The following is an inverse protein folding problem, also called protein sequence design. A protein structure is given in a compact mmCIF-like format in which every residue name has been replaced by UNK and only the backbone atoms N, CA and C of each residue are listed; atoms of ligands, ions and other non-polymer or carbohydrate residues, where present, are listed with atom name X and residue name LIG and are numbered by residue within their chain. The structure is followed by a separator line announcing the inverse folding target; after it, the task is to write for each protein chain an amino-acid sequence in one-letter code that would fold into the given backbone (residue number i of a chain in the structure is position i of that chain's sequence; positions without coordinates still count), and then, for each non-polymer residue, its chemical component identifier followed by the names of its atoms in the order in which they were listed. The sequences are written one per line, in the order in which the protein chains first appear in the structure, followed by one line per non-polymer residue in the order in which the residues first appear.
data_IF_363415052465
#
_entry.id   IF_363415052465
#
_cell.length_a   1.000
_cell.length_b   1.000
_cell.length_c   1.000
_cell.angle_alpha   90.00
_cell.angle_beta   90.00
_cell.angle_gamma   90.00
#
_symmetry.space_group_name_H-M   'P 1'
#
loop_
_entity.id
_entity.type
_entity.pdbx_description
1 polymer ?
#
# COMPACT_ATOMS: atom_id res chain seq x y z
N UNK A 1 20.85 1.01 -17.78
CA UNK A 1 21.28 -0.05 -18.75
C UNK A 1 19.59 -0.32 -19.14
N UNK A 2 18.96 0.40 -20.14
CA UNK A 2 18.09 -0.41 -20.73
C UNK A 2 17.72 -2.01 -20.87
N UNK A 3 17.34 -2.69 -19.87
CA UNK A 3 17.41 -4.16 -20.09
C UNK A 3 16.44 -4.81 -20.25
N UNK A 4 16.12 -5.13 -22.03
CA UNK A 4 15.02 -5.90 -22.22
C UNK A 4 13.72 -5.76 -22.42
N UNK A 5 12.37 -6.36 -22.76
CA UNK A 5 11.41 -5.92 -22.75
C UNK A 5 10.93 -7.30 -22.62
N UNK A 6 9.80 -7.82 -21.47
CA UNK A 6 8.26 -8.65 -21.39
C UNK A 6 7.52 -8.40 -22.41
N UNK A 7 7.01 -9.33 -22.98
CA UNK A 7 6.04 -9.20 -23.62
C UNK A 7 4.81 -9.69 -22.49
N UNK A 8 3.55 -8.48 -22.05
CA UNK A 8 2.67 -9.03 -21.46
C UNK A 8 1.59 -9.24 -22.25
N UNK A 9 1.30 -10.63 -22.32
CA UNK A 9 -0.09 -10.33 -23.27
C UNK A 9 -1.54 -9.69 -22.52
N UNK A 10 -1.72 -8.96 -23.31
CA UNK A 10 -3.07 -8.25 -22.60
C UNK A 10 -4.25 -8.02 -23.86
N UNK A 11 -5.19 -8.14 -23.96
CA UNK A 11 -6.36 -7.93 -24.05
C UNK A 11 -7.37 -7.21 -23.79
N UNK A 12 -6.42 -5.98 -24.97
CA UNK A 12 -6.87 -4.45 -24.77
C UNK A 12 -8.43 -4.75 -25.27
N UNK A 13 -9.38 -5.85 -26.27
CA UNK A 13 -10.31 -5.71 -26.60
C UNK A 13 -10.85 -6.80 -26.80
N UNK A 14 -12.15 -7.07 -25.93
CA UNK A 14 -12.38 -8.25 -25.58
C UNK A 14 -13.62 -8.64 -26.92
N UNK A 15 -13.23 -8.17 -27.89
CA UNK A 15 -14.52 -8.55 -28.72
C UNK A 15 -13.65 -8.72 -29.85
N UNK A 16 -12.49 -8.42 -29.71
CA UNK A 16 -10.74 -9.46 -30.47
C UNK A 16 -10.46 -10.17 -30.31
N UNK A 17 -10.75 -11.70 -29.33
CA UNK A 17 -10.11 -11.91 -28.47
C UNK A 17 -9.68 -13.46 -29.55
N UNK A 18 -10.24 -13.59 -30.86
CA UNK A 18 -9.78 -14.80 -31.76
C UNK A 18 -8.65 -14.37 -32.81
N UNK A 19 -8.26 -13.54 -32.53
CA UNK A 19 -6.75 -13.13 -32.49
C UNK A 19 -5.76 -12.80 -31.58
N UNK A 20 -5.65 -14.27 -31.20
CA UNK A 20 -4.74 -13.93 -30.22
C UNK A 20 -2.79 -14.06 -30.32
N UNK A 21 -2.83 -14.24 -31.67
CA UNK A 21 -1.29 -14.25 -32.59
C UNK A 21 -1.02 -12.61 -32.21
N UNK A 22 -0.19 -12.24 -31.87
CA UNK A 22 0.56 -11.26 -31.98
C UNK A 22 -0.23 -10.10 -30.69
N UNK A 23 -1.21 -9.86 -29.67
CA UNK A 23 -1.50 -9.18 -28.80
C UNK A 23 -0.49 -9.11 -28.11
N UNK A 24 0.78 -8.28 -27.94
CA UNK A 24 1.47 -8.46 -27.04
C UNK A 24 2.35 -6.96 -27.04
N UNK A 25 2.18 -6.14 -25.72
CA UNK A 25 2.30 -5.13 -25.48
C UNK A 25 3.68 -5.11 -24.56
N UNK A 26 4.73 -4.76 -25.32
CA UNK A 26 6.23 -4.96 -24.83
C UNK A 26 6.30 -3.84 -23.67
N UNK A 27 6.30 -4.39 -22.31
CA UNK A 27 6.60 -3.59 -21.36
C UNK A 27 8.19 -3.64 -20.69
N UNK A 28 8.69 -1.99 -20.82
CA UNK A 28 10.09 -2.29 -20.93
C UNK A 28 10.50 -2.99 -19.43
N UNK A 29 11.49 -3.58 -19.56
CA UNK A 29 12.25 -4.23 -18.77
C UNK A 29 12.55 -3.49 -17.82
N UNK A 30 12.77 -3.06 -16.70
CA UNK A 30 13.40 -1.99 -15.88
C UNK A 30 14.10 -2.69 -14.52
N UNK A 31 14.84 -3.22 -15.70
CA UNK A 31 15.92 -4.46 -14.56
C UNK A 31 17.22 -3.95 -14.22
N UNK A 32 17.20 -2.70 -14.41
CA UNK A 32 18.43 -1.83 -12.93
C UNK A 32 17.85 -1.38 -12.04
N UNK A 33 16.49 -1.20 -12.27
CA UNK A 33 15.86 -0.72 -11.16
C UNK A 33 15.35 -1.49 -10.20
N UNK A 34 14.87 -2.46 -10.73
CA UNK A 34 13.93 -4.02 -10.09
C UNK A 34 15.78 -4.45 -9.76
N UNK A 35 16.62 -4.38 -9.71
CA UNK A 35 17.90 -4.74 -9.57
C UNK A 35 18.18 -4.59 -8.15
N UNK A 36 17.79 -3.84 -7.51
CA UNK A 36 17.68 -3.68 -5.80
C UNK A 36 16.17 -3.51 -5.27
N UNK A 37 16.80 -4.44 -3.64
CA UNK A 37 15.79 -4.63 -3.47
C UNK A 37 15.79 -3.21 -2.25
N UNK A 38 13.98 -2.74 -1.83
CA UNK A 38 14.18 -1.61 -0.96
C UNK A 38 14.98 -1.91 0.62
N UNK A 39 15.39 -0.76 1.23
CA UNK A 39 15.76 -0.69 2.73
C UNK A 39 15.16 -1.75 3.74
N UNK A 40 15.62 -2.26 4.40
CA UNK A 40 15.13 -2.59 5.29
C UNK A 40 14.75 -1.55 6.22
N UNK A 41 13.16 -1.68 6.61
CA UNK A 41 12.56 -0.81 7.52
C UNK A 41 11.85 -1.36 8.41
N UNK A 42 11.53 -0.26 9.44
CA UNK A 42 10.65 -0.57 10.97
C UNK A 42 10.03 0.13 11.34
N UNK A 43 8.35 -0.18 11.52
CA UNK A 43 7.50 0.33 11.91
C UNK A 43 6.86 0.03 13.39
N UNK A 44 6.44 0.83 14.31
CA UNK A 44 6.07 0.36 15.18
C UNK A 44 4.60 1.60 15.53
N UNK A 45 3.56 0.66 16.16
CA UNK A 45 1.91 1.16 15.86
C UNK A 45 1.98 0.94 17.12
N UNK A 46 1.37 1.48 17.84
CA UNK A 46 0.58 1.52 19.40
C UNK A 46 -1.03 1.53 19.64
N UNK A 47 -1.84 0.82 19.81
CA UNK A 47 -3.28 0.70 20.09
C UNK A 47 -3.53 0.23 21.43
N UNK A 48 -4.51 1.14 22.42
CA UNK A 48 -5.06 0.36 23.70
C UNK A 48 -6.49 0.94 23.43
N UNK A 49 -6.92 0.00 23.93
CA UNK A 49 -8.88 -0.09 24.13
C UNK A 49 -9.30 -0.43 25.43
N UNK A 50 -10.14 0.15 25.72
CA UNK A 50 -10.79 0.33 27.17
C UNK A 50 -12.63 0.62 26.56
N UNK A 51 -12.91 -0.58 27.42
CA UNK A 51 -14.34 -0.68 27.09
C UNK A 51 -15.05 -0.31 28.62
N UNK A 52 -16.16 -0.01 28.92
CA UNK A 52 -16.84 0.83 30.47
C UNK A 52 -18.36 0.48 29.84
N UNK A 53 -18.57 -0.44 31.08
CA UNK A 53 -20.24 -0.52 31.00
C UNK A 53 -20.54 0.59 32.02
N UNK A 54 -21.77 0.94 31.55
CA UNK A 54 -22.39 2.35 32.31
C UNK A 54 -23.58 2.21 32.00
N UNK A 55 -24.71 1.29 33.33
CA UNK A 55 -25.85 1.06 33.33
C UNK A 55 -26.39 0.37 32.29
N UNK A 56 -26.97 0.72 30.87
CA UNK A 56 -27.65 0.07 29.88
C UNK A 56 -26.82 0.08 28.57
N UNK A 57 -25.79 1.28 28.95
CA UNK A 57 -24.66 1.35 28.03
C UNK A 57 -23.33 0.70 27.81
N UNK A 58 -23.02 0.19 26.69
CA UNK A 58 -21.46 0.04 26.77
C UNK A 58 -20.70 0.83 25.79
N UNK A 59 -19.73 1.59 26.23
CA UNK A 59 -19.22 2.22 25.68
C UNK A 59 -17.64 1.97 25.80
N UNK A 60 -16.60 1.75 24.47
CA UNK A 60 -15.77 2.08 23.99
C UNK A 60 -14.82 3.00 23.28
N UNK A 61 -13.77 3.26 24.11
CA UNK A 61 -12.60 3.74 23.93
C UNK A 61 -11.84 3.56 22.79
N UNK A 62 -11.39 3.35 22.20
CA UNK A 62 -9.91 2.85 21.18
C UNK A 62 -9.03 4.74 21.42
N UNK A 63 -7.98 4.55 21.14
CA UNK A 63 -6.55 5.57 21.23
C UNK A 63 -5.79 4.62 20.56
N UNK A 64 -5.30 4.98 19.53
CA UNK A 64 -3.84 4.24 18.45
C UNK A 64 -3.00 5.45 18.16
N UNK A 65 -1.82 4.90 18.32
CA UNK A 65 -0.67 5.92 17.55
C UNK A 65 -0.13 5.00 16.16
N UNK A 66 -0.28 5.55 15.20
CA UNK A 66 0.62 4.90 13.75
C UNK A 66 1.98 5.61 13.55
N UNK A 67 2.72 4.80 13.42
CA UNK A 67 4.27 5.43 12.97
C UNK A 67 4.77 5.69 14.42
N UNK A 68 5.12 5.34 15.33
CA UNK A 68 5.70 5.99 16.72
C UNK A 68 6.66 6.84 16.33
N UNK A 69 7.77 6.03 15.84
CA UNK A 69 8.97 6.57 15.37
C UNK A 69 8.91 7.43 13.84
N UNK A 70 7.73 8.10 13.80
CA UNK A 70 7.78 9.28 12.89
C UNK A 70 8.59 9.29 11.22
N UNK A 71 9.01 7.92 11.10
CA UNK A 71 9.81 7.28 10.17
C UNK A 71 9.10 7.53 8.91
N UNK A 72 9.65 8.45 7.83
CA UNK A 72 9.88 8.15 6.14
C UNK A 72 9.58 7.17 5.78
N UNK A 73 9.04 5.97 5.80
CA UNK A 73 9.28 5.19 5.18
C UNK A 73 8.45 4.91 3.47
N UNK A 74 8.87 4.15 2.90
CA UNK A 74 8.17 4.24 1.51
C UNK A 74 7.15 2.66 1.78
N UNK A 75 6.13 3.80 0.75
CA UNK A 75 4.77 3.05 1.26
C UNK A 75 4.90 2.09 -0.29
N UNK A 76 5.03 2.90 -1.42
CA UNK A 76 5.45 2.32 -2.93
C UNK A 76 6.09 2.83 -3.53
N UNK A 77 6.52 2.42 -5.27
CA UNK A 77 7.14 3.43 -5.67
C UNK A 77 6.20 4.24 -7.24
N UNK A 78 6.25 5.11 -7.75
CA UNK A 78 5.23 4.95 -8.94
C UNK A 78 6.14 4.38 -9.99
N UNK A 79 5.68 3.30 -11.15
CA UNK A 79 7.07 3.00 -12.18
C UNK A 79 6.51 4.06 -12.85
N UNK A 80 5.73 4.70 -12.98
CA UNK A 80 5.43 5.55 -14.24
C UNK A 80 5.69 7.37 -14.11
N UNK A 81 5.98 7.71 -13.10
CA UNK A 81 5.93 9.16 -12.70
C UNK A 81 7.89 8.97 -11.72
N UNK A 82 8.21 7.61 -11.30
CA UNK A 82 9.52 7.50 -10.90
C UNK A 82 9.20 8.40 -8.98
N UNK A 83 8.16 8.52 -8.64
CA UNK A 83 7.98 8.82 -7.57
C UNK A 83 7.62 8.47 -6.16
N UNK A 84 8.64 8.45 -5.37
CA UNK A 84 8.42 7.52 -3.80
C UNK A 84 7.60 8.17 -3.33
N UNK A 85 6.24 7.46 -2.95
CA UNK A 85 5.05 7.62 -1.94
C UNK A 85 5.63 7.24 -0.62
N UNK A 86 5.43 8.14 0.38
CA UNK A 86 6.03 7.88 1.91
C UNK A 86 4.62 6.88 2.62
N UNK A 87 4.89 6.71 3.39
CA UNK A 87 3.43 5.96 4.55
C UNK A 87 3.04 7.28 4.90
N UNK A 88 2.18 6.78 5.96
CA UNK A 88 1.42 8.28 6.63
C UNK A 88 2.26 8.61 8.13
N UNK A 89 2.44 9.63 8.08
CA UNK A 89 3.47 9.87 9.26
C UNK A 89 3.00 9.82 10.43
N UNK A 90 3.46 10.30 11.68
CA UNK A 90 3.30 9.74 13.31
C UNK A 90 1.63 10.61 12.95
N UNK A 91 0.68 9.69 13.23
CA UNK A 91 -0.89 9.34 13.49
C UNK A 91 -1.66 8.81 14.63
N UNK A 92 -1.52 10.08 15.37
CA UNK A 92 -2.60 9.55 16.67
C UNK A 92 -3.90 9.73 16.28
N UNK A 93 -5.11 8.47 16.85
CA UNK A 93 -6.28 8.47 16.52
C UNK A 93 -7.30 8.23 17.81
N UNK A 94 -8.13 8.96 17.61
CA UNK A 94 -9.18 8.14 19.20
C UNK A 94 -10.76 8.00 18.48
N UNK A 95 -11.03 7.14 19.10
CA UNK A 95 -12.63 6.85 18.49
C UNK A 95 -13.39 5.78 19.52
N UNK A 96 -14.45 6.12 19.47
CA UNK A 96 -15.74 6.24 20.40
C UNK A 96 -16.70 5.59 20.00
N UNK A 97 -17.21 4.44 20.47
CA UNK A 97 -17.90 3.52 20.06
C UNK A 97 -19.04 3.94 21.53
N UNK A 98 -19.83 3.95 20.90
CA UNK A 98 -21.76 3.34 22.02
C UNK A 98 -22.28 2.85 21.58
N UNK A 99 -22.71 1.54 22.25
CA UNK A 99 -24.00 0.64 21.98
C UNK A 99 -24.95 0.85 23.34
N UNK A 100 -26.19 1.16 22.92
CA UNK A 100 -27.17 1.42 24.07
C UNK A 100 -28.12 -0.36 23.52
#
# INVERSE_FOLDING_TARGET
PLGGYIDRFSINDFWKQWLVLGQYDPKALYGAVNSERFPVYHRMDIGVSKTLFIYFMTCTLDFSIINVYDRRNIFYFDDKTGERVDMLPFLPSLSLKVQI
#
